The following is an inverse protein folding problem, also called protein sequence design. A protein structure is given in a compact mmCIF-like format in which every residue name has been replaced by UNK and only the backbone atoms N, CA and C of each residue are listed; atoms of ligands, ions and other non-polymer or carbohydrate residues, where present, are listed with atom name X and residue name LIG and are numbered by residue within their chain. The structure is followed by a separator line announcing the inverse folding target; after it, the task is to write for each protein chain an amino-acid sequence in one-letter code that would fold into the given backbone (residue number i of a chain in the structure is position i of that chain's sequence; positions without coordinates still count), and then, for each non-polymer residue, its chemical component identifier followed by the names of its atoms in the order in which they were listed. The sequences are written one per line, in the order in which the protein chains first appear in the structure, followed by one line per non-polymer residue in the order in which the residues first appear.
data_IF_292585155886
#
_entry.id   IF_292585155886
#
_cell.length_a   1.000
_cell.length_b   1.000
_cell.length_c   1.000
_cell.angle_alpha   90.00
_cell.angle_beta   90.00
_cell.angle_gamma   90.00
#
_symmetry.space_group_name_H-M   'P 1'
#
loop_
_entity.id
_entity.type
_entity.pdbx_description
1 polymer ?
#
# COMPACT_ATOMS: atom_id res chain seq x y z
N UNK A 1 -42.66 -7.57 -17.89
CA UNK A 1 -42.47 -6.98 -19.44
C UNK A 1 -42.90 -6.24 -19.76
N UNK A 2 -42.32 -5.20 -19.93
CA UNK A 2 -42.86 -4.07 -20.52
C UNK A 2 -41.53 -3.18 -21.38
N UNK A 3 -40.84 -3.49 -22.54
CA UNK A 3 -39.43 -3.16 -22.70
C UNK A 3 -40.16 -1.24 -23.42
N UNK A 4 -39.01 0.05 -23.11
CA UNK A 4 -39.07 0.96 -23.72
C UNK A 4 -37.70 1.40 -24.44
N UNK A 5 -37.69 0.97 -25.45
CA UNK A 5 -36.82 1.82 -26.74
C UNK A 5 -36.99 2.71 -26.82
N UNK A 6 -35.83 3.96 -26.44
CA UNK A 6 -35.56 5.10 -27.16
C UNK A 6 -34.34 5.54 -27.79
N UNK A 7 -33.36 6.21 -28.61
CA UNK A 7 -32.86 5.83 -30.11
C UNK A 7 -31.39 6.44 -29.80
N UNK A 8 -30.78 6.42 -30.94
CA UNK A 8 -29.61 6.48 -31.32
C UNK A 8 -29.83 7.90 -31.68
N UNK A 9 -28.63 8.77 -31.64
CA UNK A 9 -28.11 9.95 -32.05
C UNK A 9 -27.07 10.39 -32.75
N UNK A 10 -26.76 10.84 -33.58
CA UNK A 10 -25.89 10.39 -34.86
C UNK A 10 -25.00 11.73 -34.83
N UNK A 11 -23.43 11.73 -35.14
CA UNK A 11 -22.57 12.00 -36.11
C UNK A 11 -21.88 13.73 -35.72
N UNK A 12 -20.74 14.04 -36.00
CA UNK A 12 -20.17 15.21 -36.29
C UNK A 12 -18.54 15.06 -35.47
N UNK A 13 -17.90 14.61 -35.83
CA UNK A 13 -16.93 14.72 -37.23
C UNK A 13 -15.60 16.01 -36.88
N UNK A 14 -14.55 15.51 -36.99
CA UNK A 14 -13.21 16.36 -37.27
C UNK A 14 -13.08 17.84 -36.71
N UNK A 15 -11.58 17.83 -36.15
CA UNK A 15 -10.49 18.67 -36.77
C UNK A 15 -9.10 18.13 -36.42
N UNK A 16 -8.48 18.50 -37.46
CA UNK A 16 -6.66 17.94 -37.23
C UNK A 16 -6.22 18.80 -36.64
N UNK A 17 -5.03 18.50 -35.94
CA UNK A 17 -4.00 19.77 -35.28
C UNK A 17 -2.65 19.31 -35.98
N UNK A 18 -1.82 19.82 -36.90
CA UNK A 18 -0.58 20.12 -37.18
C UNK A 18 0.26 20.25 -36.61
N UNK A 19 1.53 19.89 -36.54
CA UNK A 19 2.63 20.45 -36.06
C UNK A 19 3.32 20.53 -35.53
N UNK A 20 4.63 20.66 -34.84
CA UNK A 20 5.55 21.12 -35.61
C UNK A 20 6.79 20.17 -35.14
N UNK A 21 7.93 19.58 -35.90
CA UNK A 21 9.50 18.91 -35.66
C UNK A 21 10.13 20.35 -35.18
N UNK A 22 11.41 20.22 -34.28
CA UNK A 22 12.19 21.13 -34.03
C UNK A 22 13.63 20.24 -34.18
N UNK A 23 14.79 20.51 -35.10
CA UNK A 23 15.63 19.79 -35.42
C UNK A 23 16.95 20.02 -34.82
N UNK A 24 17.39 18.60 -34.14
CA UNK A 24 18.83 18.83 -34.22
C UNK A 24 20.05 20.05 -32.96
N UNK A 25 20.11 19.39 -31.80
CA UNK A 25 21.74 20.09 -31.59
C UNK A 25 23.06 19.05 -31.53
N UNK A 26 23.85 18.95 -32.24
CA UNK A 26 25.31 18.08 -31.83
C UNK A 26 26.30 19.17 -31.62
N UNK A 27 26.86 18.19 -30.58
CA UNK A 27 28.64 18.65 -30.61
C UNK A 27 28.66 19.27 -29.16
N UNK A 28 29.93 19.67 -28.26
CA UNK A 28 30.77 18.66 -28.55
C UNK A 28 31.07 17.52 -27.52
N UNK A 29 32.76 16.67 -27.71
CA UNK A 29 33.18 15.77 -27.30
C UNK A 29 34.02 16.97 -26.05
N UNK A 30 34.26 16.72 -24.98
CA UNK A 30 35.74 16.44 -24.02
C UNK A 30 35.75 16.23 -22.91
N UNK A 31 36.63 15.24 -22.68
CA UNK A 31 37.45 14.99 -21.65
C UNK A 31 37.20 13.93 -20.71
N UNK A 32 37.49 12.73 -20.28
CA UNK A 32 38.45 12.72 -19.18
C UNK A 32 38.67 10.80 -19.24
N UNK A 33 40.19 11.02 -18.80
CA UNK A 33 40.72 9.60 -18.99
C UNK A 33 40.89 9.13 -17.53
N UNK A 34 40.69 7.67 -17.27
CA UNK A 34 40.60 6.86 -16.58
C UNK A 34 42.02 6.91 -15.42
N UNK A 35 41.63 7.63 -14.27
CA UNK A 35 42.72 7.67 -13.42
C UNK A 35 42.96 6.05 -12.34
N UNK A 36 43.75 5.50 -12.88
CA UNK A 36 43.89 4.07 -12.03
C UNK A 36 43.78 4.51 -10.50
N UNK A 37 42.86 3.75 -10.04
CA UNK A 37 42.67 3.77 -8.43
C UNK A 37 43.22 2.70 -7.38
N UNK A 38 43.86 2.15 -6.84
CA UNK A 38 45.03 2.17 -6.32
C UNK A 38 44.44 0.80 -5.34
N UNK A 39 44.60 -0.39 -5.53
CA UNK A 39 44.23 -1.78 -4.35
C UNK A 39 44.86 -1.55 -3.36
N UNK A 40 43.72 -0.87 -2.24
CA UNK A 40 43.55 -0.91 -0.71
C UNK A 40 43.66 -2.37 -0.20
N UNK A 41 44.18 -3.07 -0.06
CA UNK A 41 43.96 -4.57 1.01
C UNK A 41 43.41 -4.28 2.78
N UNK A 42 42.20 -5.35 2.72
CA UNK A 42 41.72 -4.82 3.87
C UNK A 42 42.33 -5.64 4.99
N UNK A 43 42.85 -5.33 5.80
CA UNK A 43 43.39 -6.03 7.41
C UNK A 43 42.32 -6.77 7.93
N UNK A 44 42.25 -8.13 8.73
CA UNK A 44 41.03 -8.49 8.93
C UNK A 44 40.61 -8.10 10.35
N UNK A 45 39.74 -7.22 10.90
CA UNK A 45 38.99 -6.72 11.86
C UNK A 45 38.79 -8.16 12.75
N UNK A 46 39.01 -7.82 13.96
CA UNK A 46 38.87 -9.32 14.70
C UNK A 46 37.12 -9.16 15.19
N UNK A 47 36.54 -10.58 15.09
CA UNK A 47 34.89 -10.67 15.42
C UNK A 47 34.91 -10.58 16.75
N UNK A 48 34.53 -9.59 17.58
CA UNK A 48 33.92 -9.65 18.92
C UNK A 48 32.60 -10.03 18.30
N UNK A 49 32.14 -11.25 19.14
CA UNK A 49 31.13 -11.69 19.39
C UNK A 49 30.30 -11.26 20.45
N UNK A 50 29.10 -10.39 20.31
CA UNK A 50 28.06 -9.59 20.94
C UNK A 50 27.68 -10.11 21.60
N UNK A 51 27.96 -11.47 22.39
CA UNK A 51 26.31 -12.02 23.43
C UNK A 51 25.28 -11.26 23.20
N UNK A 52 24.34 -11.15 22.28
CA UNK A 52 23.26 -11.26 22.30
C UNK A 52 22.01 -11.32 23.66
N UNK A 53 22.46 -10.68 24.56
CA UNK A 53 21.43 -10.58 25.79
C UNK A 53 20.11 -10.71 25.12
N UNK A 54 19.37 -11.70 25.25
CA UNK A 54 17.89 -11.83 24.91
C UNK A 54 17.16 -10.51 26.29
N UNK A 55 17.00 -9.56 25.47
CA UNK A 55 15.82 -8.89 26.30
C UNK A 55 14.43 -9.49 26.77
N UNK A 56 14.09 -9.77 27.37
CA UNK A 56 12.93 -10.82 27.73
C UNK A 56 11.31 -10.16 26.77
N UNK A 57 10.85 -10.79 26.24
CA UNK A 57 9.91 -10.86 25.17
C UNK A 57 8.73 -10.30 25.81
N UNK A 58 9.05 -8.75 26.06
CA UNK A 58 7.82 -8.09 26.12
C UNK A 58 6.57 -8.48 25.21
N UNK A 59 5.61 -8.55 25.51
CA UNK A 59 4.87 -8.92 24.73
C UNK A 59 4.67 -7.37 23.89
N UNK A 60 5.21 -7.75 22.15
CA UNK A 60 4.68 -6.51 21.86
C UNK A 60 3.37 -6.21 21.40
N UNK A 61 2.49 -5.51 22.33
CA UNK A 61 1.09 -5.31 22.24
C UNK A 61 0.76 -4.44 20.67
N UNK A 62 0.24 -5.09 20.28
CA UNK A 62 -0.81 -3.67 19.13
C UNK A 62 -1.12 -2.40 20.39
N UNK A 63 -1.22 -1.30 20.31
CA UNK A 63 -1.86 0.06 21.08
C UNK A 63 -3.49 -0.48 20.65
N UNK A 64 -4.30 -0.59 22.37
CA UNK A 64 -5.66 -0.73 22.18
C UNK A 64 -6.26 0.54 22.40
N UNK A 65 -5.71 1.80 22.93
CA UNK A 65 -6.46 3.18 23.02
C UNK A 65 -5.53 3.85 21.50
N UNK A 66 -7.30 4.76 21.54
CA UNK A 66 -6.66 5.89 20.52
C UNK A 66 -5.74 7.12 21.18
N UNK A 67 -5.41 7.90 20.40
CA UNK A 67 -5.15 9.30 20.96
C UNK A 67 -6.12 9.46 21.40
N UNK A 68 -6.76 11.03 22.06
CA UNK A 68 -7.54 12.10 22.30
C UNK A 68 -7.85 12.84 21.24
N UNK A 69 -9.14 12.98 20.61
CA UNK A 69 -9.28 13.61 19.57
C UNK A 69 -10.77 13.47 18.77
N UNK A 70 -10.80 14.74 17.93
CA UNK A 70 -12.43 13.92 17.19
C UNK A 70 -12.10 12.74 16.63
N UNK A 71 -11.16 11.83 16.17
CA UNK A 71 -11.13 10.77 15.46
C UNK A 71 -9.96 9.97 16.34
N UNK A 72 -10.43 8.56 16.48
CA UNK A 72 -9.29 7.36 16.91
C UNK A 72 -8.31 7.33 16.14
N UNK A 73 -7.23 8.36 16.16
CA UNK A 73 -5.73 7.79 15.61
C UNK A 73 -5.19 6.89 16.09
N UNK A 74 -3.78 6.20 15.72
CA UNK A 74 -2.86 5.57 16.70
C UNK A 74 -2.22 6.66 18.01
N UNK A 75 -1.27 6.53 18.50
CA UNK A 75 -0.40 7.01 19.32
C UNK A 75 0.91 7.20 18.79
N UNK A 76 1.21 8.75 18.37
CA UNK A 76 1.94 9.29 17.29
C UNK A 76 3.56 8.44 16.77
N UNK A 77 3.75 8.53 18.31
CA UNK A 77 5.39 7.44 17.91
C UNK A 77 4.80 5.91 17.38
N UNK A 78 4.09 5.19 17.71
CA UNK A 78 3.61 3.67 17.19
C UNK A 78 3.58 4.00 15.81
N UNK A 79 2.76 4.90 15.29
CA UNK A 79 2.33 5.24 13.98
C UNK A 79 3.43 5.84 13.18
N UNK A 80 4.17 6.56 12.93
CA UNK A 80 6.19 7.04 12.94
C UNK A 80 6.82 5.52 12.95
N UNK A 81 6.73 4.72 13.65
CA UNK A 81 7.15 3.68 13.48
C UNK A 81 6.79 2.68 12.57
N UNK A 82 5.61 2.54 12.81
CA UNK A 82 4.52 1.64 12.20
C UNK A 82 4.36 1.89 10.29
N UNK A 83 4.65 3.47 10.20
CA UNK A 83 4.80 3.90 8.38
C UNK A 83 6.43 4.24 8.25
N UNK A 84 6.88 3.79 8.97
CA UNK A 84 8.69 3.80 8.93
C UNK A 84 9.38 2.57 7.71
N UNK A 85 8.58 1.46 7.75
CA UNK A 85 8.60 0.42 7.65
C UNK A 85 7.03 -0.41 6.44
N UNK A 86 7.06 -1.27 6.67
CA UNK A 86 5.96 -2.18 5.66
C UNK A 86 5.89 -3.06 6.71
N UNK A 87 4.20 -3.73 7.05
CA UNK A 87 4.56 -4.75 8.04
C UNK A 87 2.94 -5.23 7.69
N UNK A 88 2.69 -6.07 6.74
CA UNK A 88 1.68 -6.42 6.50
C UNK A 88 0.69 -7.33 7.30
N UNK A 89 1.58 -8.32 8.73
CA UNK A 89 0.46 -8.83 9.89
C UNK A 89 -0.05 -8.01 10.80
N UNK A 90 0.57 -6.88 11.29
CA UNK A 90 0.27 -5.81 11.95
C UNK A 90 -0.83 -4.98 10.98
N UNK A 91 -1.21 -4.66 9.84
CA UNK A 91 -2.02 -4.63 9.08
C UNK A 91 -3.01 -5.21 9.45
N UNK A 92 -3.25 -6.46 8.95
CA UNK A 92 -4.20 -7.44 9.05
C UNK A 92 -4.53 -7.64 10.21
N UNK A 93 -4.13 -7.70 11.46
CA UNK A 93 -4.30 -7.40 12.96
C UNK A 93 -5.30 -6.16 13.14
N UNK A 94 -4.75 -5.35 12.99
CA UNK A 94 -5.21 -3.51 12.84
C UNK A 94 -6.30 -3.45 12.04
N UNK A 95 -6.69 -4.01 10.89
CA UNK A 95 -8.55 -4.06 9.83
C UNK A 95 -9.08 -5.02 10.40
N UNK A 96 -8.80 -6.03 11.73
CA UNK A 96 -9.82 -7.06 12.00
C UNK A 96 -10.78 -6.71 12.08
N UNK A 97 -12.29 -7.26 12.97
CA UNK A 97 -12.80 -6.71 13.60
C UNK A 97 -12.85 -5.71 15.05
N UNK A 98 -13.51 -4.71 15.71
CA UNK A 98 -13.64 -4.76 17.17
C UNK A 98 -12.19 -4.22 17.07
N UNK A 99 -11.20 -3.55 16.53
CA UNK A 99 -10.28 -2.73 16.73
C UNK A 99 -11.00 -0.93 16.34
N UNK A 100 -10.46 -0.42 17.70
CA UNK A 100 -11.13 1.07 17.63
C UNK A 100 -10.75 2.25 16.77
N UNK A 101 -9.96 1.43 15.20
CA UNK A 101 -9.36 2.40 14.51
C UNK A 101 -9.81 3.04 13.56
N UNK A 102 -9.91 4.40 13.78
CA UNK A 102 -11.08 5.07 12.37
C UNK A 102 -10.10 4.00 11.00
N UNK A 103 -11.16 3.85 10.12
CA UNK A 103 -11.19 3.64 8.49
C UNK A 103 -11.55 4.41 8.06
N UNK A 104 -11.07 5.19 6.94
CA UNK A 104 -11.46 5.65 5.60
C UNK A 104 -11.02 4.88 4.19
N UNK A 105 -11.83 5.78 3.60
CA UNK A 105 -11.88 5.20 2.25
C UNK A 105 -11.32 5.90 1.13
N UNK A 106 -10.77 5.50 0.11
CA UNK A 106 -10.22 6.45 -0.99
C UNK A 106 -11.54 6.69 -2.05
N UNK A 107 -11.57 8.38 -2.58
CA UNK A 107 -12.46 8.76 -3.23
C UNK A 107 -12.34 8.33 -4.52
N UNK A 108 -11.05 8.70 -5.14
CA UNK A 108 -10.64 8.07 -6.53
C UNK A 108 -9.13 7.82 -6.75
N UNK A 109 -9.43 6.85 -7.70
CA UNK A 109 -7.57 6.44 -7.91
C UNK A 109 -6.93 7.63 -8.30
N UNK A 110 -5.63 7.32 -7.55
CA UNK A 110 -4.61 8.32 -8.01
C UNK A 110 -3.18 7.76 -7.69
N UNK A 111 -2.10 7.94 -7.66
CA UNK A 111 -1.19 7.68 -7.18
C UNK A 111 -0.52 8.94 -6.07
N UNK A 112 0.23 8.28 -4.98
CA UNK A 112 0.68 9.11 -4.04
C UNK A 112 1.60 8.16 -3.33
N UNK A 113 2.53 8.90 -2.77
CA UNK A 113 3.84 8.82 -2.00
C UNK A 113 3.75 7.95 -1.02
N UNK A 114 4.66 7.02 -0.93
CA UNK A 114 5.06 6.25 1.18
C UNK A 114 5.38 6.95 1.89
N UNK A 115 4.64 7.30 2.88
CA UNK A 115 5.32 7.88 3.89
C UNK A 115 6.63 7.09 4.37
N UNK A 116 7.59 8.73 4.73
CA UNK A 116 9.08 8.19 5.35
C UNK A 116 9.70 7.20 4.62
N UNK A 117 9.48 7.40 3.29
CA UNK A 117 10.42 6.31 2.06
C UNK A 117 11.01 7.83 0.84
N UNK A 118 12.05 6.97 0.46
CA UNK A 118 12.35 7.79 -0.79
C UNK A 118 11.51 6.93 -1.96
N UNK A 119 10.51 7.65 -2.56
CA UNK A 119 10.27 8.07 -4.35
C UNK A 119 9.70 6.65 -4.86
N UNK A 120 8.84 5.90 -3.94
CA UNK A 120 8.47 5.19 -4.65
C UNK A 120 6.86 5.25 -4.40
N UNK A 121 5.67 5.59 -6.18
CA UNK A 121 4.80 6.07 -6.47
C UNK A 121 4.21 4.86 -6.43
N UNK A 122 3.02 4.64 -5.07
CA UNK A 122 1.84 3.37 -4.98
C UNK A 122 1.11 3.69 -5.78
N UNK A 123 0.21 2.49 -6.82
CA UNK A 123 -1.52 2.99 -7.42
C UNK A 123 -1.93 3.08 -6.45
N UNK A 124 -2.90 3.40 -6.04
CA UNK A 124 -4.15 3.76 -4.73
C UNK A 124 -5.65 3.59 -5.63
N UNK A 125 -6.17 2.67 -5.37
CA UNK A 125 -7.78 2.30 -5.76
C UNK A 125 -8.83 3.56 -5.31
N UNK A 126 -9.85 3.67 -6.36
CA UNK A 126 -11.31 3.95 -5.85
C UNK A 126 -11.70 3.41 -4.71
N UNK A 127 -12.19 3.59 -3.73
CA UNK A 127 -12.75 3.06 -2.78
C UNK A 127 -11.55 2.01 -1.77
N UNK A 128 -10.63 1.94 -1.98
CA UNK A 128 -9.62 1.51 -1.16
C UNK A 128 -9.80 1.66 0.47
N UNK A 129 -9.81 0.77 1.23
CA UNK A 129 -9.87 0.93 2.49
C UNK A 129 -8.77 1.37 3.19
N UNK A 130 -8.53 2.31 4.12
CA UNK A 130 -7.33 2.39 4.54
C UNK A 130 -7.78 2.57 6.39
N UNK A 131 -6.90 2.70 7.14
CA UNK A 131 -6.78 3.53 8.60
C UNK A 131 -5.88 4.47 8.66
N UNK A 132 -6.58 6.05 9.24
CA UNK A 132 -5.89 6.51 9.88
C UNK A 132 -5.15 6.34 10.99
N UNK A 133 -3.32 6.49 10.76
CA UNK A 133 -2.58 6.32 11.45
C UNK A 133 -2.17 7.77 12.24
N UNK A 134 -2.23 9.04 11.32
CA UNK A 134 -1.79 9.98 11.99
C UNK A 134 -2.84 11.25 11.04
N UNK A 135 -2.81 11.97 12.26
CA UNK A 135 -3.58 13.40 11.66
C UNK A 135 -2.55 14.55 11.67
N UNK A 136 -2.24 15.31 10.43
CA UNK A 136 -1.03 16.37 10.59
C UNK A 136 -1.65 17.67 11.45
N UNK A 137 -1.23 18.05 13.11
CA UNK A 137 -1.50 19.10 13.53
C UNK A 137 -1.28 20.14 12.28
N UNK A 138 -2.62 21.36 12.18
CA UNK A 138 -1.83 22.44 11.78
C UNK A 138 -0.96 23.18 12.39
N UNK A 139 0.14 23.65 11.57
CA UNK A 139 1.30 24.79 11.81
C UNK A 139 0.92 25.60 12.76
N UNK A 140 1.07 25.90 13.86
CA UNK A 140 1.17 26.86 15.04
C UNK A 140 0.93 28.78 13.86
N UNK A 141 2.08 28.68 13.10
CA UNK A 141 2.91 29.46 12.72
C UNK A 141 3.14 29.70 10.87
N UNK A 142 1.57 29.24 10.69
CA UNK A 142 1.24 30.35 8.76
C UNK A 142 0.03 29.96 9.04
N UNK A 143 -0.37 30.68 7.36
CA UNK A 143 -1.78 30.61 7.04
C UNK A 143 -1.42 28.93 6.11
N UNK A 144 -2.06 27.99 6.52
CA UNK A 144 -2.37 26.87 6.18
C UNK A 144 -3.40 26.81 4.84
N UNK A 145 -2.61 27.09 3.92
CA UNK A 145 -3.53 26.69 2.04
C UNK A 145 -3.43 25.40 1.88
N UNK A 146 -4.39 24.84 2.22
CA UNK A 146 -4.75 23.65 2.35
C UNK A 146 -5.55 22.53 3.38
N UNK A 147 -6.35 21.78 2.76
CA UNK A 147 -7.20 21.34 4.03
C UNK A 147 -6.31 20.31 4.90
N UNK A 148 -6.90 19.23 5.75
CA UNK A 148 -6.68 18.24 6.66
C UNK A 148 -5.56 17.26 5.84
N UNK A 149 -4.20 17.04 6.59
CA UNK A 149 -3.47 16.02 6.04
C UNK A 149 -3.61 14.99 6.94
N UNK A 150 -3.29 13.51 6.35
CA UNK A 150 -3.87 12.35 7.09
C UNK A 150 -2.47 11.62 6.79
N UNK A 151 -2.05 10.51 7.40
CA UNK A 151 -1.13 9.46 7.21
C UNK A 151 -2.11 8.29 7.54
N UNK A 152 -1.81 7.09 6.35
CA UNK A 152 -3.05 6.13 6.38
C UNK A 152 -2.34 5.09 6.29
N UNK A 153 -2.56 3.96 7.02
CA UNK A 153 -2.13 2.82 6.77
C UNK A 153 -3.03 1.04 5.66
N UNK A 154 -2.49 1.34 5.02
CA UNK A 154 -3.06 0.08 3.93
C UNK A 154 -2.94 -1.34 4.44
N UNK A 155 -3.96 -2.12 3.50
CA UNK A 155 -3.77 -4.02 3.98
C UNK A 155 -2.59 -4.16 3.28
N UNK A 156 -1.97 -3.95 2.94
CA UNK A 156 -0.47 -4.44 2.50
C UNK A 156 0.55 -4.13 3.29
N UNK A 157 -0.07 -3.10 4.61
CA UNK A 157 1.24 -2.86 4.93
C UNK A 157 2.18 -1.49 5.24
N UNK A 158 1.80 -1.08 4.30
CA UNK A 158 2.19 0.14 3.74
C UNK A 158 1.56 1.23 4.12
N UNK A 159 1.96 2.60 4.26
CA UNK A 159 1.70 4.17 4.93
C UNK A 159 1.69 4.97 3.47
N UNK A 160 0.51 5.60 3.43
CA UNK A 160 1.00 6.83 2.14
C UNK A 160 0.24 7.70 2.89
N UNK A 161 0.72 9.23 2.74
CA UNK A 161 -0.13 10.52 3.08
C UNK A 161 -1.38 11.10 1.89
N UNK A 162 -2.15 11.07 2.72
CA UNK A 162 -3.08 11.86 1.94
C UNK A 162 -3.87 13.14 2.32
N UNK A 163 -4.72 14.01 1.34
CA UNK A 163 -5.39 15.20 1.73
C UNK A 163 -6.94 14.94 2.39
N UNK A 164 -7.69 15.73 2.46
CA UNK A 164 -8.81 15.49 3.63
C UNK A 164 -9.51 15.33 1.69
N UNK A 165 -9.71 16.28 0.64
CA UNK A 165 -10.50 15.95 -0.56
C UNK A 165 -10.51 14.78 -0.95
N UNK A 166 -9.23 13.74 -0.43
CA UNK A 166 -8.63 12.48 -1.22
C UNK A 166 -9.30 11.33 -0.19
N UNK A 167 -9.98 11.61 0.67
CA UNK A 167 -10.70 9.84 1.21
C UNK A 167 -12.05 10.68 1.92
N UNK A 168 -12.83 9.53 1.85
CA UNK A 168 -13.76 9.73 2.78
C UNK A 168 -14.21 8.95 3.95
N UNK A 169 -15.13 9.34 5.04
CA UNK A 169 -14.96 8.33 6.50
C UNK A 169 -16.64 7.37 6.16
N UNK A 170 -17.25 7.41 5.09
CA UNK A 170 -18.32 7.04 4.85
C UNK A 170 -17.91 5.96 3.67
N UNK A 171 -18.08 4.83 4.16
CA UNK A 171 -17.81 3.27 4.03
C UNK A 171 -18.71 3.56 2.57
N UNK A 172 -17.92 3.19 1.49
CA UNK A 172 -18.45 2.63 0.31
C UNK A 172 -18.95 1.42 -0.12
N UNK A 173 -20.09 0.86 -0.71
CA UNK A 173 -20.86 -0.35 -1.05
C UNK A 173 -19.73 -1.21 -1.32
N UNK A 174 -18.77 -0.78 -1.99
CA UNK A 174 -17.78 -1.34 -2.86
C UNK A 174 -16.27 -1.61 -2.72
N UNK A 175 -16.23 -1.36 -0.81
CA UNK A 175 -14.71 -1.26 -0.17
C UNK A 175 -14.07 -1.98 -0.74
N UNK A 176 -12.86 -2.02 -1.02
CA UNK A 176 -11.33 -2.76 -1.87
C UNK A 176 -10.29 -2.65 -0.64
N UNK A 177 -9.40 -3.74 -0.40
CA UNK A 177 -8.30 -3.64 0.37
C UNK A 177 -7.31 -3.39 -0.92
N UNK A 178 -6.57 -2.76 -0.21
CA UNK A 178 -4.76 -2.98 -0.84
C UNK A 178 -4.30 -4.13 -1.65
N UNK A 179 -3.50 -4.43 -1.90
CA UNK A 179 -2.84 -5.55 -2.87
C UNK A 179 -2.39 -6.38 -1.42
N UNK A 180 -2.68 -7.78 -1.15
CA UNK A 180 -1.99 -8.63 -0.17
C UNK A 180 -1.03 -9.12 -0.48
N UNK A 181 0.15 -9.02 -0.79
CA UNK A 181 1.40 -10.25 -1.10
C UNK A 181 1.48 -11.42 0.09
N UNK A 182 0.63 -12.23 -0.21
CA UNK A 182 0.47 -13.61 0.54
C UNK A 182 1.84 -14.43 0.64
N UNK A 183 2.44 -14.10 -0.60
CA UNK A 183 3.89 -14.96 -0.67
C UNK A 183 4.79 -14.27 0.53
N UNK A 184 4.75 -12.88 0.67
CA UNK A 184 5.42 -11.69 1.32
C UNK A 184 5.49 -12.45 3.27
N UNK A 185 3.62 -12.56 3.22
CA UNK A 185 3.59 -12.94 4.68
C UNK A 185 4.58 -13.79 5.36
N UNK A 186 4.18 -13.84 6.53
CA UNK A 186 5.16 -15.07 7.23
C UNK A 186 4.50 -16.34 7.60
N UNK A 187 5.38 -17.54 7.60
CA UNK A 187 5.06 -18.69 7.34
C UNK A 187 3.77 -18.98 7.96
N UNK A 188 3.34 -18.76 9.30
CA UNK A 188 2.47 -19.07 10.16
C UNK A 188 1.10 -18.42 9.69
N UNK A 189 1.23 -17.26 8.60
CA UNK A 189 0.17 -16.60 8.29
C UNK A 189 -0.12 -17.25 7.05
N UNK A 190 0.73 -17.60 6.37
CA UNK A 190 0.00 -18.26 4.90
C UNK A 190 -0.08 -19.71 4.92
N UNK A 191 0.51 -20.34 5.81
CA UNK A 191 -0.25 -21.62 6.72
C UNK A 191 -1.71 -21.65 6.66
N UNK A 192 -2.23 -20.76 7.82
CA UNK A 192 -3.02 -20.75 8.18
C UNK A 192 -4.51 -19.67 7.14
N UNK A 193 -4.04 -18.67 6.04
CA UNK A 193 -4.82 -18.43 4.91
C UNK A 193 -5.16 -19.43 4.03
N UNK A 194 -4.47 -20.51 3.86
CA UNK A 194 -4.27 -21.54 2.81
C UNK A 194 -4.97 -22.69 3.21
N UNK A 195 -5.63 -22.94 4.47
CA UNK A 195 -6.11 -23.89 5.39
C UNK A 195 -7.87 -23.46 4.60
N UNK A 196 -8.21 -21.83 4.37
CA UNK A 196 -9.30 -21.72 4.02
C UNK A 196 -9.16 -22.10 2.79
N UNK A 197 -10.63 -22.33 2.36
CA UNK A 197 -10.17 -23.19 0.64
C UNK A 197 -11.08 -22.07 0.02
N UNK A 198 -11.47 -20.94 0.37
CA UNK A 198 -12.09 -19.53 -0.11
C UNK A 198 -10.51 -18.88 -0.96
N UNK A 199 -10.10 -18.75 0.19
CA UNK A 199 -8.15 -18.42 -0.09
C UNK A 199 -7.43 -19.23 -1.15
N UNK A 200 -7.44 -20.46 -0.84
CA UNK A 200 -6.84 -21.81 -1.51
C UNK A 200 -7.39 -21.32 -3.11
N UNK A 201 -8.59 -22.02 -3.03
CA UNK A 201 -9.00 -21.36 -4.52
C UNK A 201 -8.70 -19.68 -5.26
N UNK A 202 -8.80 -19.06 -4.51
CA UNK A 202 -8.12 -17.52 -5.05
C UNK A 202 -6.51 -17.99 -4.99
N UNK A 203 -5.87 -18.33 -4.49
CA UNK A 203 -4.44 -18.33 -4.90
C UNK A 203 -4.21 -19.02 -5.88
N UNK A 204 -4.57 -20.29 -5.82
CA UNK A 204 -4.39 -20.81 -7.04
C UNK A 204 -4.90 -20.43 -8.43
N UNK A 205 -5.97 -19.43 -8.76
CA UNK A 205 -6.43 -18.79 -9.76
C UNK A 205 -5.54 -17.86 -9.98
N UNK A 206 -4.87 -17.16 -8.80
CA UNK A 206 -3.80 -16.01 -9.85
C UNK A 206 -2.91 -17.10 -9.76
N UNK A 207 -1.93 -18.06 -9.14
CA UNK A 207 -0.86 -18.38 -10.02
C UNK A 207 -0.91 -19.00 -11.45
N UNK A 208 -2.07 -19.92 -11.60
CA UNK A 208 -2.28 -20.34 -12.68
C UNK A 208 -1.78 -18.74 -14.09
N UNK A 209 -2.88 -17.93 -13.33
CA UNK A 209 -3.62 -17.03 -14.06
C UNK A 209 -1.79 -16.01 -14.60
N UNK A 210 -1.00 -15.87 -13.20
CA UNK A 210 -0.09 -14.55 -13.64
C UNK A 210 0.96 -15.91 -14.27
N UNK A 211 1.11 -17.12 -14.36
CA UNK A 211 2.07 -17.85 -14.93
C UNK A 211 1.58 -18.15 -16.30
N UNK A 212 0.57 -17.97 -16.81
CA UNK A 212 0.22 -17.85 -18.24
C UNK A 212 1.18 -16.44 -18.94
N UNK A 213 1.38 -17.59 -20.03
CA UNK A 213 1.90 -16.20 -21.60
C UNK A 213 1.42 -14.83 -21.93
N UNK A 214 1.76 -13.99 -21.92
CA UNK A 214 1.04 -12.84 -21.79
C UNK A 214 0.13 -12.19 -21.03
N UNK A 215 0.41 -12.89 -19.21
CA UNK A 215 -0.49 -12.30 -18.22
C UNK A 215 -0.19 -11.03 -17.81
N UNK A 216 0.75 -10.50 -18.50
CA UNK A 216 1.25 -8.88 -17.70
C UNK A 216 0.75 -7.83 -19.14
N UNK A 217 0.14 -8.11 -20.12
CA UNK A 217 -0.35 -7.34 -21.14
C UNK A 217 -0.32 -5.80 -21.29
N UNK A 218 -1.10 -5.29 -19.86
CA UNK A 218 -1.61 -3.69 -19.27
C UNK A 218 -1.62 -3.87 -17.85
N UNK A 219 -0.96 -3.04 -17.77
CA UNK A 219 -0.70 -2.43 -16.02
C UNK A 219 -2.02 -2.05 -15.60
N UNK A 220 -2.38 -2.75 -14.71
CA UNK A 220 -3.19 -2.32 -13.59
C UNK A 220 -4.73 -2.96 -14.46
N UNK A 221 -4.98 -3.62 -14.90
CA UNK A 221 -5.96 -4.47 -15.53
C UNK A 221 -5.50 -5.40 -16.43
N UNK A 222 -4.61 -6.53 -16.26
CA UNK A 222 -4.14 -7.59 -16.53
C UNK A 222 -4.90 -8.45 -15.57
N UNK A 223 -4.81 -9.77 -16.36
CA UNK A 223 -5.65 -10.69 -15.53
C UNK A 223 -5.10 -11.34 -14.23
N UNK A 224 -3.53 -11.17 -14.63
CA UNK A 224 -2.87 -11.51 -13.39
C UNK A 224 -3.24 -10.54 -11.65
N UNK A 225 -3.32 -9.16 -12.37
CA UNK A 225 -3.71 -8.26 -11.63
C UNK A 225 -5.41 -8.21 -11.14
N UNK A 226 -5.92 -9.16 -11.85
CA UNK A 226 -7.40 -9.00 -11.29
C UNK A 226 -7.41 -9.92 -10.07
N UNK A 227 -6.26 -11.22 -10.70
CA UNK A 227 -6.59 -12.08 -9.27
C UNK A 227 -5.73 -12.08 -8.40
N UNK A 228 -5.16 -11.37 -8.60
CA UNK A 228 -4.23 -10.30 -7.11
C UNK A 228 -5.24 -9.75 -6.48
N UNK A 229 -5.95 -8.75 -6.96
CA UNK A 229 -7.10 -8.12 -6.33
C UNK A 229 -8.10 -9.36 -5.55
N UNK A 230 -8.29 -10.22 -6.56
CA UNK A 230 -9.80 -11.30 -5.90
C UNK A 230 -9.20 -12.07 -4.74
N UNK A 231 -7.92 -12.53 -4.60
CA UNK A 231 -7.18 -13.22 -3.91
C UNK A 231 -7.20 -11.88 -2.18
N UNK A 232 -6.55 -11.01 -2.27
CA UNK A 232 -6.61 -9.43 -1.45
C UNK A 232 -7.81 -9.26 -0.71
N UNK A 233 -8.84 -9.76 -1.70
CA UNK A 233 -10.28 -8.85 -1.39
C UNK A 233 -10.86 -10.30 -0.56
N UNK A 234 -10.51 -11.69 -0.75
CA UNK A 234 -10.76 -12.67 -0.18
C UNK A 234 -10.22 -12.47 1.07
N UNK A 235 -8.93 -12.27 1.48
CA UNK A 235 -8.32 -12.03 2.63
C UNK A 235 -9.08 -11.26 3.62
N UNK A 236 -9.07 -10.44 3.06
CA UNK A 236 -9.54 -8.98 3.55
C UNK A 236 -11.19 -9.33 4.14
N UNK A 237 -11.86 -9.92 3.27
CA UNK A 237 -13.12 -10.53 3.42
C UNK A 237 -13.48 -11.79 4.87
N UNK A 238 -12.20 -12.37 4.70
CA UNK A 238 -12.07 -13.84 6.05
C UNK A 238 -11.35 -13.05 7.45
N UNK A 239 -10.04 -11.97 6.98
CA UNK A 239 -10.02 -11.19 8.25
C UNK A 239 -11.44 -10.65 8.68
N UNK A 240 -12.17 -9.74 7.97
CA UNK A 240 -13.05 -8.91 8.19
C UNK A 240 -14.28 -9.34 8.76
N UNK A 241 -14.78 -11.14 8.86
CA UNK A 241 -15.35 -11.83 9.31
C UNK A 241 -14.61 -12.70 11.00
N UNK A 242 -13.74 -12.03 11.37
CA UNK A 242 -13.21 -12.28 12.55
C UNK A 242 -12.31 -13.58 12.53
N UNK A 243 -11.77 -14.31 11.26
CA UNK A 243 -10.45 -15.21 11.13
C UNK A 243 -9.66 -15.20 12.14
N UNK A 244 -9.30 -15.75 13.21
CA UNK A 244 -8.42 -16.22 14.09
C UNK A 244 -7.19 -15.85 13.34
N UNK A 245 -5.78 -14.69 13.63
CA UNK A 245 -4.63 -14.42 13.67
C UNK A 245 -3.90 -15.33 13.67
N UNK A 246 -2.74 -16.06 13.42
CA UNK A 246 -1.80 -15.74 14.13
C UNK A 246 -0.89 -15.18 15.02
N UNK A 247 -0.32 -15.28 16.29
CA UNK A 247 0.19 -13.96 17.17
C UNK A 247 1.25 -13.32 16.34
N UNK A 248 1.64 -12.36 16.60
CA UNK A 248 2.43 -11.26 15.73
C UNK A 248 3.49 -11.47 16.46
N UNK A 249 5.01 -11.88 15.96
CA UNK A 249 6.29 -11.79 15.42
C UNK A 249 6.77 -10.65 16.28
N UNK A 250 6.53 -9.56 15.44
CA UNK A 250 7.43 -8.29 15.29
C UNK A 250 5.73 -7.20 15.67
N UNK A 251 6.24 -6.12 16.53
CA UNK A 251 5.17 -5.20 16.10
C UNK A 251 5.95 -3.39 16.28
N UNK A 252 6.10 -2.71 15.54
CA UNK A 252 6.72 -1.83 15.34
C UNK A 252 7.14 -0.42 16.38
#
# INVERSE_FOLDING_TARGET
MRRATLPLLWLGLQVLACGSTVDRDTTPAGSHEPTAASIATPTPTATATVEAKAEPEAERKLPEACEPGDMCSMPAEFGQRLCGGTHPEVALHLFAPKTPWKRAYLKRAFKAWHVGGRGELRELRAAEEVIVVTVAKPSATGMQIGGQAFDVLRWDGTCVSLMEDEITFQRPSNAVPANIALEELEPPYRTSFTEEKAIELARSAKKRTCEAAGADQEPGKSKCELARRHLSLTIAQSVGKGRALPPLTYVP
#
